data_IF_818202100192
#
_entry.id   IF_818202100192
#
_cell.length_a   1.000
_cell.length_b   1.000
_cell.length_c   1.000
_cell.angle_alpha   90.00
_cell.angle_beta   90.00
_cell.angle_gamma   90.00
#
_symmetry.space_group_name_H-M   'P 1'
#
loop_
_entity.id
_entity.type
_entity.pdbx_description
1 polymer ?
#
# COMPACT_ATOMS: atom_id res chain seq x y z
N UNK A 1 46.36 10.94 -48.20
CA UNK A 1 46.94 11.44 -46.88
C UNK A 1 46.00 12.56 -46.62
N UNK A 2 45.46 12.40 -45.36
CA UNK A 2 44.63 13.34 -44.72
C UNK A 2 43.88 14.25 -45.20
N UNK A 3 42.37 14.94 -44.77
CA UNK A 3 41.61 13.96 -43.71
C UNK A 3 39.98 13.81 -44.05
N UNK A 4 39.76 12.69 -44.77
CA UNK A 4 38.48 11.60 -45.02
C UNK A 4 37.68 11.55 -43.51
N UNK A 5 37.54 12.54 -42.29
CA UNK A 5 37.39 12.20 -41.16
C UNK A 5 36.06 13.21 -40.86
N UNK A 6 34.64 13.46 -41.64
CA UNK A 6 34.00 14.21 -41.67
C UNK A 6 32.54 12.91 -41.07
N UNK A 7 33.34 13.34 -39.46
CA UNK A 7 32.01 12.38 -38.70
C UNK A 7 31.06 12.10 -39.08
N UNK A 8 30.55 10.77 -39.32
CA UNK A 8 29.71 10.22 -38.97
C UNK A 8 29.17 9.96 -37.37
N UNK A 9 28.99 11.55 -37.08
CA UNK A 9 28.10 11.61 -35.88
C UNK A 9 26.76 10.96 -36.14
N UNK A 10 26.43 10.22 -36.06
CA UNK A 10 25.27 9.60 -35.70
C UNK A 10 24.83 9.88 -34.75
N UNK A 11 24.18 10.78 -34.32
CA UNK A 11 23.61 11.16 -33.02
C UNK A 11 22.83 10.46 -33.14
N UNK A 12 22.60 8.75 -32.33
CA UNK A 12 21.98 8.15 -32.08
C UNK A 12 21.49 8.63 -31.05
N UNK A 13 20.36 9.39 -31.13
CA UNK A 13 19.23 9.78 -30.39
C UNK A 13 18.93 8.56 -29.51
N UNK A 14 19.41 7.77 -28.66
CA UNK A 14 18.94 6.54 -27.59
C UNK A 14 17.95 7.05 -27.37
N UNK A 15 16.57 7.41 -27.25
CA UNK A 15 15.41 7.85 -26.44
C UNK A 15 15.94 7.44 -25.12
N UNK A 16 16.15 8.15 -24.54
CA UNK A 16 16.71 7.66 -23.30
C UNK A 16 15.52 7.03 -22.41
N UNK A 17 16.30 5.37 -22.08
CA UNK A 17 15.23 4.82 -21.25
C UNK A 17 14.38 4.80 -19.82
N UNK A 18 13.12 5.37 -19.94
CA UNK A 18 12.83 5.81 -18.81
C UNK A 18 12.33 4.55 -17.69
N UNK A 19 13.19 4.60 -16.88
CA UNK A 19 13.22 3.05 -15.34
C UNK A 19 12.20 4.11 -14.64
N UNK A 20 10.95 3.27 -14.43
CA UNK A 20 10.14 3.99 -13.31
C UNK A 20 10.79 3.18 -11.92
N UNK A 21 11.73 2.58 -11.29
CA UNK A 21 12.36 2.17 -10.64
C UNK A 21 13.25 3.24 -9.93
N UNK A 22 13.41 4.75 -10.59
CA UNK A 22 13.83 5.40 -10.34
C UNK A 22 13.37 7.10 -10.30
N UNK A 23 11.83 6.48 -10.67
CA UNK A 23 11.22 7.94 -10.62
C UNK A 23 11.36 8.63 -9.82
N UNK A 24 11.95 10.10 -9.66
CA UNK A 24 11.41 11.26 -8.85
C UNK A 24 10.18 11.19 -7.97
N UNK A 25 9.22 11.13 -8.84
CA UNK A 25 7.72 11.29 -7.91
C UNK A 25 6.81 10.25 -8.36
N UNK A 26 7.01 9.14 -7.96
CA UNK A 26 6.23 8.01 -8.54
C UNK A 26 5.07 8.06 -7.27
N UNK A 27 3.79 7.84 -7.98
CA UNK A 27 2.79 7.50 -7.48
C UNK A 27 2.62 6.86 -6.40
N UNK A 28 2.27 7.28 -5.08
CA UNK A 28 2.24 6.44 -3.43
C UNK A 28 1.09 6.61 -3.22
N UNK A 29 -0.23 6.89 -3.90
CA UNK A 29 -0.88 7.54 -3.08
C UNK A 29 -2.18 6.30 -3.32
N UNK A 30 -1.81 5.08 -2.82
CA UNK A 30 -2.78 4.07 -2.94
C UNK A 30 -4.21 3.50 -2.50
N UNK A 31 -5.01 4.31 -2.27
CA UNK A 31 -6.07 5.15 -1.77
C UNK A 31 -6.34 4.25 -0.52
N UNK A 32 -6.96 3.16 -0.20
CA UNK A 32 -7.35 2.12 1.36
C UNK A 32 -6.09 1.53 2.15
N UNK A 33 -4.81 1.33 0.85
CA UNK A 33 -3.72 0.78 1.19
C UNK A 33 -2.28 1.77 1.23
N UNK A 34 -2.81 2.83 1.09
CA UNK A 34 -1.54 4.01 1.38
C UNK A 34 -1.13 4.22 2.43
N UNK A 35 0.50 3.90 2.81
CA UNK A 35 1.22 3.89 4.09
C UNK A 35 0.76 5.07 4.79
N UNK A 36 0.69 4.92 5.92
CA UNK A 36 0.33 6.27 6.62
C UNK A 36 1.23 7.41 6.30
N UNK A 37 2.95 7.55 6.64
CA UNK A 37 3.29 8.15 6.16
C UNK A 37 3.58 8.93 4.67
N UNK A 38 2.60 8.20 3.70
CA UNK A 38 2.53 9.11 2.49
C UNK A 38 1.54 9.80 2.63
N UNK A 39 0.38 9.31 3.02
CA UNK A 39 -1.07 10.01 3.73
C UNK A 39 -1.30 11.61 4.12
N UNK A 40 0.36 11.51 5.04
CA UNK A 40 0.76 12.37 5.77
C UNK A 40 1.82 13.59 4.96
N UNK A 41 1.86 13.06 3.50
CA UNK A 41 3.60 13.83 3.02
C UNK A 41 2.77 15.30 2.87
N UNK A 42 3.19 16.60 3.30
CA UNK A 42 3.02 17.42 3.29
C UNK A 42 1.34 17.95 3.77
N UNK A 43 1.15 17.31 5.51
CA UNK A 43 0.25 18.09 6.24
C UNK A 43 1.00 18.71 7.18
N UNK A 44 1.25 19.96 7.26
CA UNK A 44 1.73 20.74 7.87
C UNK A 44 2.02 20.50 9.99
N UNK A 45 3.06 20.18 10.69
CA UNK A 45 2.76 19.90 11.91
C UNK A 45 2.90 21.03 12.47
N UNK A 46 1.42 21.62 12.25
CA UNK A 46 1.45 23.22 13.05
C UNK A 46 0.60 23.20 14.36
N UNK A 47 1.29 24.24 14.76
CA UNK A 47 0.30 24.09 16.42
C UNK A 47 -0.61 24.46 16.04
N UNK A 48 -2.19 24.28 15.18
CA UNK A 48 -3.73 24.35 14.86
C UNK A 48 -4.19 23.93 16.00
N UNK A 49 -3.21 23.28 17.00
CA UNK A 49 -4.51 22.58 17.58
C UNK A 49 -4.32 23.48 19.09
N UNK A 50 -3.58 24.15 19.15
CA UNK A 50 -3.01 25.31 20.33
C UNK A 50 -4.23 26.79 19.96
N UNK A 51 -4.98 26.79 20.78
CA UNK A 51 -6.08 28.08 20.58
C UNK A 51 -5.69 28.75 22.01
N UNK A 52 -5.18 30.02 21.95
CA UNK A 52 -4.84 30.96 22.43
C UNK A 52 -5.75 31.15 23.76
N UNK A 53 -5.50 30.73 25.23
CA UNK A 53 -6.63 31.14 26.40
C UNK A 53 -7.29 29.88 26.48
N UNK A 54 -7.07 28.77 25.62
CA UNK A 54 -7.75 27.56 25.48
C UNK A 54 -6.89 26.09 26.28
N UNK A 55 -7.50 24.90 26.78
CA UNK A 55 -6.94 23.66 27.52
C UNK A 55 -8.04 22.75 26.71
N UNK A 56 -7.30 21.83 26.42
CA UNK A 56 -8.12 20.72 25.70
C UNK A 56 -8.63 19.85 26.90
N UNK A 57 -9.27 19.69 26.97
CA UNK A 57 -10.15 18.97 28.18
C UNK A 57 -10.62 17.41 28.06
N UNK A 58 -10.88 16.85 26.75
CA UNK A 58 -10.84 15.18 26.13
C UNK A 58 -10.52 14.90 24.97
N UNK A 59 -10.11 14.08 24.69
CA UNK A 59 -9.60 13.84 23.47
C UNK A 59 -10.29 12.24 22.77
N UNK A 60 -10.61 12.08 21.40
CA UNK A 60 -11.04 11.24 21.17
C UNK A 60 -10.15 10.66 19.83
N UNK A 61 -10.55 9.52 19.70
CA UNK A 61 -9.78 9.26 18.40
C UNK A 61 -10.44 7.95 17.86
N UNK A 62 -10.51 8.12 16.73
CA UNK A 62 -11.26 6.68 15.94
C UNK A 62 -9.67 6.74 14.97
N UNK A 63 -9.08 5.15 15.19
CA UNK A 63 -7.94 4.63 14.86
C UNK A 63 -8.02 4.07 13.92
N UNK A 64 -7.51 3.41 12.57
CA UNK A 64 -7.80 2.11 11.94
C UNK A 64 -6.47 1.29 12.35
N UNK A 65 -6.67 -0.21 11.85
CA UNK A 65 -5.27 -0.70 12.02
C UNK A 65 -4.24 -0.41 11.23
N UNK A 66 -3.01 -0.60 11.30
CA UNK A 66 -1.64 -0.40 10.85
C UNK A 66 -1.85 -0.70 9.87
N UNK A 67 -0.62 -1.32 8.84
CA UNK A 67 -0.63 -1.65 7.11
C UNK A 67 -0.32 -3.20 7.70
N UNK A 68 -0.90 -3.45 7.23
CA UNK A 68 -1.46 -4.94 7.56
C UNK A 68 -1.03 -6.18 6.02
N UNK A 69 -0.44 -7.42 6.37
CA UNK A 69 -0.40 -8.76 5.17
C UNK A 69 -1.26 -8.38 4.67
N UNK A 70 -1.88 -9.47 3.14
CA UNK A 70 -2.96 -9.77 2.42
C UNK A 70 -3.23 -10.74 3.09
N UNK A 71 -4.86 -10.72 2.93
CA UNK A 71 -5.98 -11.61 2.94
C UNK A 71 -5.24 -13.09 2.76
N UNK A 72 -5.93 -14.19 3.34
CA UNK A 72 -5.17 -15.54 2.82
C UNK A 72 -5.76 -16.26 1.12
N UNK A 73 -6.68 -15.45 1.00
CA UNK A 73 -7.12 -15.82 -0.32
C UNK A 73 -6.11 -14.78 -1.39
N UNK A 74 -6.11 -13.85 -0.72
CA UNK A 74 -5.22 -12.54 -1.97
C UNK A 74 -4.00 -13.11 -2.04
N UNK A 75 -3.53 -13.71 -1.08
CA UNK A 75 -1.89 -14.63 -0.55
C UNK A 75 -1.82 -15.15 -1.73
N UNK A 76 -2.68 -16.30 -2.16
CA UNK A 76 -2.98 -17.48 -3.01
C UNK A 76 -3.00 -17.03 -4.95
N UNK A 77 -3.93 -15.87 -4.58
CA UNK A 77 -3.98 -15.17 -5.72
C UNK A 77 -2.71 -14.41 -6.31
N UNK A 78 -2.01 -13.71 -5.65
CA UNK A 78 -0.50 -12.85 -5.64
C UNK A 78 0.40 -13.69 -5.97
N UNK A 79 0.49 -14.90 -5.49
CA UNK A 79 1.14 -15.48 -5.52
C UNK A 79 1.64 -16.46 -7.43
N UNK A 80 0.82 -16.08 -8.21
CA UNK A 80 0.23 -16.47 -9.54
C UNK A 80 1.49 -15.66 -9.81
N UNK A 81 1.80 -14.42 -9.40
CA UNK A 81 2.70 -13.46 -9.88
C UNK A 81 3.77 -13.94 -10.49
N UNK A 82 4.02 -14.60 -9.28
CA UNK A 82 5.82 -15.94 -9.99
C UNK A 82 5.69 -16.20 -11.44
N UNK A 83 4.46 -16.81 -12.13
CA UNK A 83 4.55 -17.08 -13.16
C UNK A 83 4.10 -16.34 -14.20
N UNK A 84 3.44 -15.04 -13.91
CA UNK A 84 3.86 -14.14 -14.56
C UNK A 84 4.73 -13.83 -14.95
N UNK A 85 5.93 -13.36 -13.60
CA UNK A 85 6.73 -12.79 -14.77
C UNK A 85 7.65 -13.53 -15.07
N UNK A 86 7.35 -14.71 -15.00
CA UNK A 86 8.55 -15.95 -15.90
C UNK A 86 8.28 -15.87 -17.53
N UNK A 87 7.07 -15.56 -17.55
CA UNK A 87 6.35 -15.03 -18.60
C UNK A 87 6.65 -13.73 -19.12
N UNK A 88 6.85 -12.36 -18.58
CA UNK A 88 7.53 -11.48 -18.70
C UNK A 88 8.96 -11.48 -19.36
N UNK A 89 9.60 -11.70 -18.24
CA UNK A 89 11.54 -11.98 -18.59
C UNK A 89 11.32 -13.15 -19.74
N UNK A 90 10.60 -14.01 -20.30
CA UNK A 90 10.74 -14.53 -20.98
C UNK A 90 10.59 -13.99 -22.12
N UNK A 91 8.94 -13.19 -22.72
CA UNK A 91 9.20 -12.48 -23.56
C UNK A 91 10.37 -11.48 -23.92
N UNK A 92 10.99 -10.67 -22.89
CA UNK A 92 12.31 -10.00 -23.27
C UNK A 92 13.21 -10.66 -23.44
N UNK A 93 13.45 -11.68 -23.37
CA UNK A 93 14.65 -12.46 -23.92
C UNK A 93 14.66 -13.17 -25.04
N UNK A 94 13.35 -12.96 -25.34
CA UNK A 94 12.75 -13.22 -26.59
C UNK A 94 12.97 -12.19 -27.90
N UNK A 95 13.19 -11.08 -27.14
CA UNK A 95 12.75 -9.84 -28.25
C UNK A 95 11.68 -10.17 -28.50
N UNK A 96 10.38 -10.17 -27.51
CA UNK A 96 8.90 -10.21 -28.25
C UNK A 96 8.21 -9.06 -27.68
N UNK A 97 9.05 -7.92 -27.40
CA UNK A 97 8.85 -6.37 -27.07
C UNK A 97 8.71 -5.62 -28.69
N UNK A 98 7.61 -4.57 -28.27
CA UNK A 98 8.00 -3.82 -29.65
C UNK A 98 8.87 -2.74 -29.23
N UNK A 99 9.39 -2.30 -30.37
CA UNK A 99 10.62 -1.60 -29.62
C UNK A 99 9.98 -0.42 -30.07
N UNK A 100 9.47 -0.22 -28.61
CA UNK A 100 8.94 1.42 -28.74
C UNK A 100 9.32 2.18 -27.69
N UNK A 101 9.65 3.34 -27.47
CA UNK A 101 9.41 3.77 -26.17
C UNK A 101 8.59 3.55 -24.70
N UNK A 102 8.24 2.85 -25.10
CA UNK A 102 7.00 2.41 -24.05
C UNK A 102 7.50 0.77 -23.59
N UNK A 103 9.11 0.28 -23.52
CA UNK A 103 9.02 -0.95 -23.18
C UNK A 103 9.85 -0.44 -21.49
N UNK A 104 9.94 -1.81 -21.29
CA UNK A 104 10.42 -1.79 -19.21
C UNK A 104 11.77 -1.47 -19.45
N UNK A 105 12.66 -0.62 -18.73
CA UNK A 105 13.74 -0.55 -19.21
C UNK A 105 14.19 -1.60 -18.28
N UNK A 106 15.82 -1.53 -18.93
CA UNK A 106 16.78 -2.64 -18.76
C UNK A 106 16.96 -2.86 -17.00
N UNK A 107 16.91 -1.61 -16.12
CA UNK A 107 16.78 -1.83 -14.61
C UNK A 107 15.56 -2.06 -14.38
N UNK A 108 14.82 -2.11 -14.33
CA UNK A 108 13.08 -2.35 -13.93
C UNK A 108 13.09 -3.83 -14.27
N UNK A 109 13.44 -4.24 -15.71
CA UNK A 109 13.25 -5.72 -15.87
C UNK A 109 14.31 -6.43 -15.58
N UNK A 110 15.39 -5.94 -14.40
CA UNK A 110 16.52 -6.61 -13.90
C UNK A 110 15.66 -6.95 -12.57
N UNK A 111 15.11 -5.75 -11.78
CA UNK A 111 14.57 -6.15 -10.45
C UNK A 111 13.59 -7.16 -10.66
N UNK A 112 12.73 -6.94 -11.67
CA UNK A 112 11.44 -8.52 -11.74
C UNK A 112 12.16 -9.64 -11.97
N UNK A 113 13.42 -9.28 -12.45
CA UNK A 113 14.20 -10.87 -13.15
C UNK A 113 14.63 -11.55 -11.76
N UNK A 114 15.45 -10.39 -10.39
CA UNK A 114 15.84 -10.74 -8.95
C UNK A 114 14.43 -11.41 -8.21
N UNK A 115 13.32 -10.51 -8.63
CA UNK A 115 12.22 -10.76 -7.95
C UNK A 115 12.18 -12.16 -7.32
N UNK A 116 11.44 -12.39 -5.88
CA UNK A 116 11.15 -14.05 -5.56
C UNK A 116 10.18 -13.43 -4.58
N UNK A 117 9.12 -14.75 -4.71
CA UNK A 117 8.17 -14.42 -3.54
C UNK A 117 8.54 -14.35 -2.19
N UNK A 118 8.16 -13.46 -1.31
CA UNK A 118 8.61 -13.38 0.24
C UNK A 118 8.37 -14.81 1.02
N UNK A 119 8.64 -15.70 1.44
CA UNK A 119 8.48 -16.78 2.19
C UNK A 119 7.66 -16.63 3.16
N UNK A 120 7.93 -15.40 3.62
CA UNK A 120 6.85 -14.53 5.20
C UNK A 120 5.45 -14.11 4.74
N UNK A 121 5.36 -13.98 3.55
CA UNK A 121 3.62 -13.88 3.15
C UNK A 121 2.72 -15.34 2.52
N UNK A 122 2.91 -15.66 3.94
CA UNK A 122 2.23 -16.87 4.03
C UNK A 122 0.98 -16.80 4.44
N UNK A 123 0.28 -17.81 4.73
CA UNK A 123 -1.32 -17.94 5.22
C UNK A 123 -1.21 -17.87 6.92
N UNK A 124 0.01 -17.86 7.41
CA UNK A 124 -0.02 -18.15 9.25
C UNK A 124 0.23 -16.53 9.51
N UNK A 125 0.69 -15.55 8.54
CA UNK A 125 0.39 -14.35 8.81
C UNK A 125 -0.28 -13.49 7.66
N UNK A 126 -1.25 -13.95 7.69
CA UNK A 126 -2.66 -13.56 6.88
C UNK A 126 -3.16 -12.29 7.14
N UNK A 127 -2.89 -11.22 7.05
CA UNK A 127 -3.90 -10.39 7.95
C UNK A 127 -3.41 -9.46 8.49
N UNK A 128 -2.27 -9.99 9.22
CA UNK A 128 -1.51 -9.69 10.39
C UNK A 128 -0.75 -8.59 10.22
N UNK A 129 -0.63 -7.57 10.91
CA UNK A 129 0.09 -6.63 11.42
C UNK A 129 1.50 -6.61 10.91
N UNK A 130 1.87 -5.28 9.77
CA UNK A 130 3.27 -5.93 9.30
C UNK A 130 4.39 -5.09 10.46
N UNK A 131 5.84 -5.37 9.98
CA UNK A 131 6.22 -4.99 10.76
C UNK A 131 6.50 -2.75 10.90
N UNK A 132 6.17 -2.60 9.57
CA UNK A 132 6.07 -0.77 9.26
C UNK A 132 4.64 -0.65 9.96
N UNK A 133 3.43 -1.31 9.49
CA UNK A 133 2.11 -1.18 10.53
C UNK A 133 2.52 -1.29 11.82
N UNK A 134 3.23 -2.18 12.36
CA UNK A 134 3.64 -2.25 14.06
C UNK A 134 4.04 -0.75 14.20
N UNK A 135 5.27 -0.57 13.35
CA UNK A 135 6.06 0.57 14.06
C UNK A 135 5.30 2.34 13.47
N UNK A 136 5.03 2.35 12.82
CA UNK A 136 3.77 3.63 11.94
C UNK A 136 2.74 3.62 13.58
N UNK A 137 2.27 2.79 13.71
CA UNK A 137 0.71 2.71 14.75
C UNK A 137 1.74 3.37 16.13
N UNK A 138 2.91 2.53 16.40
CA UNK A 138 3.45 3.12 17.91
C UNK A 138 3.84 4.55 17.49
N UNK A 139 4.27 5.23 16.74
CA UNK A 139 4.75 6.61 16.03
C UNK A 139 3.23 7.72 16.36
N UNK A 140 2.15 7.35 15.43
CA UNK A 140 0.99 7.71 16.01
C UNK A 140 0.88 8.05 17.37
N UNK A 141 0.88 7.08 17.92
CA UNK A 141 0.75 6.95 19.41
C UNK A 141 1.22 8.33 20.37
N UNK A 142 2.81 8.39 20.06
CA UNK A 142 3.97 8.96 20.73
C UNK A 142 3.51 10.35 19.85
N UNK A 143 2.84 11.01 18.35
CA UNK A 143 2.68 11.77 18.19
C UNK A 143 1.25 12.46 18.73
N UNK A 144 0.26 11.45 19.12
CA UNK A 144 -0.96 12.39 20.02
C UNK A 144 -0.25 12.67 21.32
N UNK A 145 0.84 12.00 21.70
CA UNK A 145 1.21 11.89 22.95
C UNK A 145 1.93 13.48 23.50
N UNK A 146 2.82 13.70 22.10
CA UNK A 146 3.61 14.82 21.93
C UNK A 146 2.11 16.07 21.86
N UNK A 147 1.49 15.82 20.77
CA UNK A 147 0.14 16.95 20.68
C UNK A 147 -0.57 16.91 21.57
N UNK A 148 -0.67 16.47 22.68
CA UNK A 148 -1.69 16.45 24.07
C UNK A 148 -0.98 15.58 25.33
N UNK A 149 0.21 16.58 25.72
CA UNK A 149 0.51 15.70 26.64
C UNK A 149 0.17 15.86 28.27
N UNK A 150 -1.24 16.80 28.53
CA UNK A 150 -1.86 16.98 29.27
C UNK A 150 -2.96 15.96 29.34
N UNK A 151 -3.35 15.33 28.51
CA UNK A 151 -4.74 14.82 28.15
C UNK A 151 -4.18 12.64 28.06
N UNK A 152 -3.08 12.83 27.15
CA UNK A 152 -2.32 11.99 27.16
C UNK A 152 -0.88 11.31 28.08
N UNK A 153 -1.43 11.24 29.28
CA UNK A 153 -0.64 11.31 30.47
C UNK A 153 0.08 9.49 30.18
N UNK A 154 1.25 9.38 31.22
CA UNK A 154 1.36 8.09 31.82
C UNK A 154 0.27 6.76 32.54
N UNK A 155 -0.55 7.73 32.93
CA UNK A 155 -1.63 6.97 33.69
C UNK A 155 -2.64 6.54 32.61
N UNK A 156 -2.61 5.33 32.98
CA UNK A 156 -3.57 3.93 32.36
C UNK A 156 -4.92 4.77 32.56
N UNK A 157 -5.32 5.02 34.04
CA UNK A 157 -6.75 5.14 34.27
C UNK A 157 -7.44 6.64 33.24
N UNK A 158 -6.93 7.04 32.41
CA UNK A 158 -7.37 8.42 31.61
C UNK A 158 -7.81 8.08 30.50
N UNK A 159 -7.63 6.70 30.07
CA UNK A 159 -7.84 6.02 28.97
C UNK A 159 -9.23 4.94 29.04
N UNK A 160 -9.80 4.89 27.82
CA UNK A 160 -10.52 3.57 27.76
C UNK A 160 -10.57 3.16 26.21
N UNK A 161 -10.31 1.99 25.85
CA UNK A 161 -9.41 1.80 24.34
C UNK A 161 -11.30 0.81 23.91
N UNK A 162 -11.43 1.21 23.07
CA UNK A 162 -12.48 0.04 22.23
C UNK A 162 -12.63 -0.35 21.09
N UNK A 163 -12.36 -2.02 20.91
CA UNK A 163 -11.71 -2.57 19.96
C UNK A 163 -12.63 -3.32 19.49
N UNK A 164 -12.13 -4.66 18.11
CA UNK A 164 -12.86 -5.47 18.21
C UNK A 164 -11.51 -6.52 18.52
N UNK A 165 -11.98 -7.57 19.36
CA UNK A 165 -11.04 -8.72 19.35
C UNK A 165 -10.43 -9.58 18.70
N UNK A 166 -9.71 -9.56 17.47
CA UNK A 166 -9.38 -9.67 16.27
C UNK A 166 -8.01 -9.76 16.68
N UNK A 167 -7.00 -10.87 15.67
CA UNK A 167 -5.67 -10.46 15.85
C UNK A 167 -4.84 -8.97 15.29
N UNK A 168 -5.66 -9.17 14.18
CA UNK A 168 -4.68 -7.67 13.54
C UNK A 168 -5.32 -6.13 14.48
N UNK A 169 -6.85 -5.88 15.03
CA UNK A 169 -6.91 -5.05 15.97
C UNK A 169 -6.72 -5.00 17.38
N UNK A 170 -6.04 -6.41 17.76
CA UNK A 170 -5.52 -6.46 18.86
C UNK A 170 -3.92 -5.89 18.85
N UNK A 171 -3.27 -6.55 17.75
CA UNK A 171 -1.71 -6.28 17.72
C UNK A 171 -1.54 -4.46 17.26
N UNK A 172 -2.48 -3.98 16.51
CA UNK A 172 -2.39 -2.47 16.53
C UNK A 172 -2.76 -2.28 17.83
N UNK A 173 -3.79 -2.67 18.72
CA UNK A 173 -3.86 -2.06 20.01
C UNK A 173 -2.59 -2.14 21.21
N UNK A 174 -1.92 -3.21 20.64
CA UNK A 174 -0.74 -3.84 21.80
C UNK A 174 0.31 -2.35 20.91
N UNK A 175 0.17 -2.30 19.43
CA UNK A 175 1.35 -1.27 19.18
C UNK A 175 1.33 -0.08 19.70
N UNK A 176 -0.12 0.38 19.33
CA UNK A 176 -0.73 2.06 20.08
C UNK A 176 -0.53 2.14 21.64
N UNK A 177 -0.58 1.06 22.30
CA UNK A 177 0.02 1.34 23.63
C UNK A 177 0.85 0.90 24.12
N UNK A 178 1.94 0.50 23.36
CA UNK A 178 3.58 0.31 23.74
C UNK A 178 4.13 2.15 23.53
N UNK A 179 3.49 2.59 22.48
CA UNK A 179 3.73 3.59 21.56
C UNK A 179 3.11 5.03 22.73
N UNK A 180 2.36 4.70 23.69
CA UNK A 180 1.57 5.88 24.73
C UNK A 180 2.88 5.23 25.79
N UNK A 181 2.86 4.32 26.12
CA UNK A 181 3.49 4.02 27.55
C UNK A 181 4.77 3.34 27.47
N UNK A 182 5.56 3.03 26.37
CA UNK A 182 6.55 2.86 26.65
C UNK A 182 6.36 1.45 26.82
N UNK A 183 7.64 0.54 28.04
CA UNK A 183 7.75 -0.29 28.36
C UNK A 183 7.01 -0.75 29.84
N UNK A 184 6.51 0.45 29.75
CA UNK A 184 5.04 0.28 30.85
C UNK A 184 3.88 0.04 30.45
N UNK A 185 3.88 -0.30 28.77
CA UNK A 185 2.59 -1.31 28.58
C UNK A 185 2.46 -1.99 28.86
N UNK A 186 3.47 -3.61 28.69
CA UNK A 186 2.90 -4.72 29.05
C UNK A 186 2.81 -5.29 30.61
N UNK A 187 2.50 -4.19 31.61
CA UNK A 187 2.49 -4.09 32.88
C UNK A 187 1.53 -4.19 33.42
N UNK A 188 0.54 -3.16 32.21
CA UNK A 188 -0.33 -2.37 32.88
C UNK A 188 -1.93 -3.42 31.91
N UNK A 189 -2.61 -3.36 33.26
CA UNK A 189 -4.16 -3.59 32.56
C UNK A 189 -4.84 -2.80 32.03
N UNK A 190 -4.47 -1.64 30.79
CA UNK A 190 -4.88 -0.68 30.40
C UNK A 190 -6.35 -1.01 29.81
N UNK A 191 -7.35 -0.05 30.40
CA UNK A 191 -8.90 -0.34 30.49
C UNK A 191 -9.54 -0.51 29.06
N UNK A 192 -10.20 -1.66 28.99
CA UNK A 192 -10.39 -2.02 27.05
C UNK A 192 -11.78 -2.79 27.35
N UNK A 193 -12.46 -2.27 25.84
CA UNK A 193 -13.85 -3.06 25.76
C UNK A 193 -13.87 -3.50 24.45
N UNK A 194 -14.49 -4.56 24.15
CA UNK A 194 -14.34 -5.16 23.33
C UNK A 194 -15.81 -4.89 22.88
N UNK A 195 -15.92 -3.94 21.98
CA UNK A 195 -17.21 -3.45 21.55
C UNK A 195 -17.37 -3.19 19.68
N UNK A 196 -17.90 -4.53 19.35
CA UNK A 196 -17.32 -4.37 17.20
C UNK A 196 -18.95 -3.77 17.40
N UNK A 197 -20.15 -3.65 17.89
CA UNK A 197 -21.43 -2.60 17.51
C UNK A 197 -20.86 -1.77 17.01
N UNK A 198 -20.16 -0.40 17.79
CA UNK A 198 -19.60 0.65 17.97
C UNK A 198 -18.33 1.15 16.91
N UNK A 199 -17.38 -0.20 16.76
CA UNK A 199 -16.43 -0.15 15.82
C UNK A 199 -16.86 -0.63 14.30
N UNK A 200 -17.54 -1.48 14.07
CA UNK A 200 -18.21 -2.50 13.15
C UNK A 200 -19.58 -2.11 12.86
N UNK A 201 -20.60 -0.89 13.17
CA UNK A 201 -21.77 -1.02 12.75
C UNK A 201 -22.45 -1.88 11.75
N UNK A 202 -21.98 -1.71 10.38
CA UNK A 202 -22.35 -1.47 9.65
C UNK A 202 -22.37 -3.54 9.14
N UNK A 203 -21.85 -4.16 10.09
CA UNK A 203 -21.86 -5.70 10.37
C UNK A 203 -23.61 -5.95 10.87
N UNK A 204 -23.50 -5.13 11.37
CA UNK A 204 -25.58 -5.66 12.27
C UNK A 204 -26.20 -4.30 11.69
N UNK A 205 -26.32 -4.26 10.52
CA UNK A 205 -27.51 -3.89 9.74
C UNK A 205 -27.76 -4.45 8.91
N UNK A 206 -29.33 -5.60 8.86
CA UNK A 206 -29.18 -6.20 7.47
C UNK A 206 -29.36 -5.65 6.75
N UNK A 207 -29.98 -4.26 6.52
CA UNK A 207 -30.45 -3.80 5.70
C UNK A 207 -29.06 -3.18 4.49
N UNK A 208 -28.19 -3.10 5.46
CA UNK A 208 -26.66 -2.74 4.94
C UNK A 208 -26.14 -4.26 4.03
N UNK A 209 -26.24 -5.26 4.74
CA UNK A 209 -25.91 -6.59 4.26
C UNK A 209 -26.44 -7.09 3.02
N UNK A 210 -28.07 -6.25 3.17
CA UNK A 210 -29.00 -7.37 1.65
C UNK A 210 -28.14 -6.37 0.73
N UNK A 211 -28.34 -4.43 1.13
CA UNK A 211 -28.97 -3.79 0.30
C UNK A 211 -27.56 -3.39 -0.97
N UNK A 212 -26.80 -3.31 -0.27
CA UNK A 212 -25.20 -3.02 -0.72
C UNK A 212 -23.79 -3.75 -0.66
N UNK A 213 -23.93 -4.74 1.10
CA UNK A 213 -22.61 -5.39 0.61
C UNK A 213 -22.65 -7.00 -0.10
N UNK A 214 -23.78 -7.52 -0.06
CA UNK A 214 -24.30 -8.63 -1.08
C UNK A 214 -24.84 -8.05 -2.10
N UNK A 215 -24.98 -6.97 -2.41
CA UNK A 215 -25.58 -6.53 -3.92
C UNK A 215 -25.07 -6.07 -4.79
N UNK A 216 -25.08 -6.96 -6.09
CA UNK A 216 -23.52 -6.42 -7.02
C UNK A 216 -24.19 -5.20 -8.04
N UNK A 217 -25.32 -4.80 -7.84
CA UNK A 217 -25.92 -3.67 -8.31
C UNK A 217 -24.98 -2.61 -8.09
N UNK A 218 -24.75 -2.51 -6.22
CA UNK A 218 -23.19 -1.43 -6.09
C UNK A 218 -22.15 -1.52 -7.11
N UNK A 219 -21.58 -2.75 -7.77
CA UNK A 219 -20.57 -2.21 -8.28
C UNK A 219 -20.87 -1.69 -9.46
N UNK A 220 -22.15 -1.25 -10.18
CA UNK A 220 -22.28 -0.68 -11.79
C UNK A 220 -21.63 0.58 -11.84
N UNK A 221 -20.96 1.37 -11.56
CA UNK A 221 -20.33 2.43 -11.41
C UNK A 221 -18.48 1.92 -11.96
N UNK A 222 -18.11 0.48 -11.00
CA UNK A 222 -16.99 -0.09 -10.91
C UNK A 222 -16.71 -0.69 -12.99
N UNK A 223 -17.97 -1.58 -12.97
CA UNK A 223 -18.63 -2.03 -14.32
C UNK A 223 -18.04 -0.62 -15.23
N UNK A 224 -18.73 0.28 -15.30
CA UNK A 224 -18.97 1.05 -15.88
C UNK A 224 -17.52 2.19 -16.33
N UNK A 225 -16.76 2.04 -15.50
CA UNK A 225 -15.50 2.27 -15.40
C UNK A 225 -14.66 1.42 -16.35
N UNK A 226 -14.69 0.14 -15.70
CA UNK A 226 -14.22 -1.26 -16.63
C UNK A 226 -14.14 -1.12 -18.20
N UNK A 227 -15.46 -0.63 -18.63
CA UNK A 227 -15.78 -0.39 -19.89
C UNK A 227 -15.41 0.48 -20.67
N UNK A 228 -14.87 1.47 -19.92
CA UNK A 228 -14.44 3.10 -20.68
C UNK A 228 -13.13 2.56 -21.54
N UNK A 229 -13.08 3.16 -22.60
CA UNK A 229 -11.77 3.15 -23.47
C UNK A 229 -10.54 3.44 -23.16
N UNK A 230 -10.26 4.03 -21.52
CA UNK A 230 -8.93 4.50 -20.84
C UNK A 230 -8.87 3.45 -20.19
N UNK A 231 -10.02 2.75 -20.05
CA UNK A 231 -9.29 1.79 -18.81
C UNK A 231 -8.67 0.02 -19.95
N UNK A 232 -9.74 0.09 -20.79
CA UNK A 232 -8.98 -1.14 -21.82
C UNK A 232 -7.78 -0.24 -22.32
N UNK A 233 -7.30 0.44 -23.44
CA UNK A 233 -6.33 1.05 -23.42
C UNK A 233 -4.80 1.29 -22.16
N UNK A 234 -5.26 1.52 -21.20
CA UNK A 234 -4.31 1.18 -19.72
C UNK A 234 -4.14 -0.16 -19.73
N UNK A 235 -4.73 -1.25 -19.96
CA UNK A 235 -4.51 -2.58 -19.94
C UNK A 235 -3.59 -2.75 -21.46
N UNK A 236 -4.07 -2.69 -22.94
CA UNK A 236 -3.69 -2.90 -23.94
C UNK A 236 -1.87 -2.11 -23.91
N UNK A 237 -1.75 -0.98 -22.78
CA UNK A 237 -0.59 -0.73 -22.75
C UNK A 237 0.54 -1.03 -21.83
N UNK A 238 -0.17 -1.68 -21.04
CA UNK A 238 0.44 -2.53 -19.84
C UNK A 238 0.80 -3.89 -20.62
N UNK A 239 0.48 -4.10 -21.33
CA UNK A 239 0.55 -5.80 -21.69
C UNK A 239 1.41 -5.88 -22.85
N UNK A 240 1.01 -4.44 -23.78
CA UNK A 240 2.26 -4.21 -24.93
C UNK A 240 3.22 -4.33 -23.77
N UNK A 241 3.83 -3.07 -23.10
CA UNK A 241 4.88 -2.80 -22.18
C UNK A 241 5.72 -4.11 -21.67
N UNK A 242 4.81 -5.27 -20.99
CA UNK A 242 5.11 -6.48 -20.71
C UNK A 242 5.60 -7.34 -21.66
N UNK A 243 5.49 -7.17 -23.01
CA UNK A 243 6.01 -8.25 -24.22
C UNK A 243 5.15 -8.74 -24.44
N UNK A 244 3.44 -8.95 -24.07
CA UNK A 244 2.33 -9.54 -24.94
C UNK A 244 1.55 -8.61 -25.58
N UNK A 245 1.52 -9.85 -27.20
CA UNK A 245 1.21 -9.60 -28.49
C UNK A 245 -0.85 -9.50 -28.42
N UNK A 246 -1.03 -9.98 -26.91
CA UNK A 246 -2.59 -10.06 -26.80
C UNK A 246 -2.57 -8.83 -25.19
N UNK A 247 -4.10 -8.52 -25.28
CA UNK A 247 -4.76 -8.04 -23.71
C UNK A 247 -4.36 -8.98 -22.64
N UNK A 248 -3.78 -8.79 -21.56
CA UNK A 248 -3.63 -9.53 -20.69
C UNK A 248 -4.81 -9.33 -19.74
N UNK A 249 -5.51 -10.27 -18.98
CA UNK A 249 -6.38 -10.39 -18.77
C UNK A 249 -6.09 -9.41 -17.04
N UNK A 250 -7.24 -8.30 -16.80
CA UNK A 250 -7.80 -7.53 -15.88
C UNK A 250 -7.56 -7.67 -14.57
N UNK A 251 -7.82 -8.93 -14.21
CA UNK A 251 -7.24 -10.16 -12.62
C UNK A 251 -6.07 -9.88 -12.70
N UNK A 252 -4.95 -10.05 -13.65
CA UNK A 252 -3.47 -10.17 -13.42
C UNK A 252 -3.40 -9.15 -13.13
N UNK A 253 -3.62 -7.58 -14.14
CA UNK A 253 -3.25 -6.82 -13.72
C UNK A 253 -3.37 -5.99 -12.32
N UNK A 254 -4.79 -6.25 -11.75
CA UNK A 254 -4.91 -5.97 -10.73
C UNK A 254 -4.07 -6.18 -9.29
N UNK A 255 -4.18 -8.03 -9.97
CA UNK A 255 -2.90 -8.17 -8.81
C UNK A 255 -1.17 -7.82 -8.91
N UNK A 256 -1.00 -7.55 -10.13
CA UNK A 256 0.16 -6.47 -10.28
C UNK A 256 -0.08 -5.24 -9.55
N UNK A 257 -0.84 -4.51 -9.52
CA UNK A 257 -1.11 -3.31 -8.70
C UNK A 257 -1.48 -3.83 -7.08
N UNK A 258 -1.98 -4.64 -6.84
CA UNK A 258 -2.32 -5.03 -5.36
C UNK A 258 -0.80 -4.91 -4.66
N UNK A 259 0.11 -6.35 -5.54
CA UNK A 259 1.16 -6.65 -4.82
C UNK A 259 2.18 -4.78 -4.85
N UNK A 260 2.18 -4.60 -5.60
CA UNK A 260 2.78 -3.16 -5.85
C UNK A 260 2.64 -2.19 -3.96
N UNK A 261 0.88 -2.25 -4.35
CA UNK A 261 0.55 -1.02 -3.12
C UNK A 261 0.90 -1.88 -1.83
N UNK A 262 0.90 -3.05 -1.45
CA UNK A 262 1.62 -4.05 -0.17
C UNK A 262 3.07 -3.61 -0.17
N UNK A 263 3.36 -4.04 -0.74
CA UNK A 263 5.13 -3.91 -0.95
C UNK A 263 5.68 -2.53 -0.74
N UNK A 264 4.34 -1.57 -0.87
CA UNK A 264 4.80 -0.29 -0.98
C UNK A 264 4.58 0.34 0.47
N UNK A 265 3.30 -0.35 1.24
CA UNK A 265 2.74 -0.39 2.73
C UNK A 265 3.93 -1.10 3.57
N UNK A 266 4.42 -1.48 3.21
CA UNK A 266 5.23 -2.51 3.90
C UNK A 266 6.98 -2.29 4.58
N UNK A 267 7.56 -1.71 3.11
CA UNK A 267 8.26 -1.47 3.40
C UNK A 267 8.87 -0.09 2.47
N UNK A 268 8.49 0.90 3.29
CA UNK A 268 8.87 2.22 2.26
C UNK A 268 9.56 2.69 1.71
N UNK A 269 10.96 2.30 2.06
CA UNK A 269 12.04 2.64 1.44
C UNK A 269 12.35 2.11 -0.09
N UNK A 270 12.10 0.72 -0.32
CA UNK A 270 11.77 -0.55 -1.08
C UNK A 270 11.45 0.09 -2.21
N UNK A 271 11.63 0.09 -3.46
CA UNK A 271 10.85 0.07 -4.74
C UNK A 271 10.58 -1.42 -5.16
N UNK A 272 9.01 -1.80 -5.41
CA UNK A 272 8.70 -3.06 -5.58
C UNK A 272 8.66 -2.66 -7.62
N UNK A 273 9.53 -3.81 -7.65
CA UNK A 273 9.42 -4.16 -9.14
C UNK A 273 8.16 -4.39 -9.74
N UNK A 274 6.99 -4.45 -9.01
CA UNK A 274 5.72 -4.79 -9.61
C UNK A 274 4.94 -2.80 -9.95
N UNK A 275 6.16 -2.28 -8.37
CA UNK A 275 5.63 -0.98 -9.02
C UNK A 275 6.16 0.09 -10.14
N UNK A 276 7.08 -0.47 -10.70
CA UNK A 276 7.81 0.18 -12.01
C UNK A 276 7.24 -0.54 -13.31
#
# INVERSE_FOLDING_TARGET
MIWLFLLFALAVARGQETCLSVEDDPYLLFGTKTAYIFANLGVPSTRAHDVPGCEPVAFWLLNRHGSNNPEADEIVELQKLGDFRNNIVTNYKNGNFRNTNQRICTADLNLLEEWQWNPRLNVTFAGDLTADGYMTTQQLAQAWKQRFPGLLTSSRHHYLFKYVNDQLSSNTFKAFTEGLFGDQAESFDIPKENDEKVVRPIKFCPAWTKDVGDNNDTLSQLNIFESKREYKEMISNISLRLGFNYDVQKETILRVYQLCRYNKAWDVVKISPWCA
#
